data_IF_566499617499
#
_entry.id   IF_566499617499
#
_cell.length_a   1.000
_cell.length_b   1.000
_cell.length_c   1.000
_cell.angle_alpha   90.00
_cell.angle_beta   90.00
_cell.angle_gamma   90.00
#
_symmetry.space_group_name_H-M   'P 1'
#
loop_
_entity.id
_entity.type
_entity.pdbx_description
1 polymer ?
#
# COMPACT_ATOMS: atom_id res chain seq x y z
N UNK A 1 37.00 -48.03 -36.22
CA UNK A 1 37.07 -46.62 -35.28
C UNK A 1 35.83 -46.62 -35.11
N UNK A 2 35.22 -46.87 -33.66
CA UNK A 2 33.97 -46.56 -33.38
C UNK A 2 33.95 -44.59 -33.06
N UNK A 3 33.09 -43.57 -32.76
CA UNK A 3 32.94 -42.47 -32.55
C UNK A 3 33.05 -42.26 -31.14
N UNK A 4 33.20 -41.34 -30.33
CA UNK A 4 32.94 -40.94 -29.54
C UNK A 4 31.57 -40.67 -28.81
N UNK A 5 30.48 -40.86 -28.03
CA UNK A 5 29.40 -40.59 -27.72
C UNK A 5 29.40 -39.34 -26.91
N UNK A 6 29.29 -38.33 -27.28
CA UNK A 6 28.99 -36.86 -26.41
C UNK A 6 28.19 -37.34 -25.65
N UNK A 7 28.01 -37.71 -24.23
CA UNK A 7 27.02 -37.35 -23.21
C UNK A 7 26.78 -35.79 -22.65
N UNK A 8 25.86 -35.53 -23.68
CA UNK A 8 25.51 -33.98 -23.15
C UNK A 8 24.83 -33.65 -21.86
N UNK A 9 25.32 -33.84 -20.93
CA UNK A 9 24.77 -33.76 -19.77
C UNK A 9 23.71 -32.17 -19.66
N UNK A 10 22.84 -32.54 -19.52
CA UNK A 10 21.69 -31.60 -19.56
C UNK A 10 21.98 -30.91 -18.13
N UNK A 11 22.38 -29.46 -18.13
CA UNK A 11 22.21 -29.31 -16.70
C UNK A 11 20.75 -28.60 -17.03
N UNK A 12 20.67 -28.72 -15.74
CA UNK A 12 18.73 -28.12 -15.50
C UNK A 12 19.25 -26.65 -15.46
N UNK A 13 18.54 -25.82 -16.04
CA UNK A 13 17.93 -24.36 -15.92
C UNK A 13 17.96 -24.09 -14.42
N UNK A 14 18.46 -22.92 -13.87
CA UNK A 14 17.78 -22.72 -13.01
C UNK A 14 16.08 -22.12 -12.21
N UNK A 15 15.28 -23.37 -11.76
CA UNK A 15 13.67 -23.28 -12.01
C UNK A 15 13.48 -21.75 -11.60
N UNK A 16 12.97 -21.31 -12.82
CA UNK A 16 12.57 -19.44 -13.26
C UNK A 16 11.79 -19.56 -12.05
N UNK A 17 11.80 -18.55 -11.26
CA UNK A 17 10.99 -18.49 -9.84
C UNK A 17 9.78 -17.61 -10.52
N UNK A 18 8.51 -18.36 -10.39
CA UNK A 18 7.23 -17.74 -10.99
C UNK A 18 7.34 -15.89 -10.88
N UNK A 19 7.15 -15.49 -11.14
CA UNK A 19 6.63 -13.58 -10.85
C UNK A 19 5.57 -13.90 -10.02
N UNK A 20 5.73 -12.67 -9.64
CA UNK A 20 4.12 -12.32 -9.10
C UNK A 20 2.64 -11.76 -10.30
N UNK A 21 2.07 -12.53 -9.97
CA UNK A 21 0.49 -11.93 -11.04
C UNK A 21 -0.31 -11.19 -10.27
N UNK A 22 -0.23 -9.44 -10.79
CA UNK A 22 -1.53 -8.93 -10.42
C UNK A 22 -3.14 -9.73 -10.66
N UNK A 23 -3.68 -10.23 -9.48
CA UNK A 23 -4.74 -10.34 -9.43
C UNK A 23 -5.85 -9.22 -9.35
N UNK A 24 -6.01 -7.76 -8.73
CA UNK A 24 -6.75 -6.91 -9.33
C UNK A 24 -6.25 -5.57 -8.56
N UNK A 25 -6.51 -4.39 -9.20
CA UNK A 25 -6.41 -3.17 -8.38
C UNK A 25 -6.91 -2.65 -8.40
N UNK A 26 -7.35 -1.76 -7.07
CA UNK A 26 -8.36 -0.94 -6.74
C UNK A 26 -7.88 0.49 -6.16
N UNK A 27 -8.55 1.25 -6.42
CA UNK A 27 -7.60 3.03 -6.01
C UNK A 27 -8.81 4.12 -5.81
N UNK A 28 -8.55 4.86 -5.10
CA UNK A 28 -9.04 5.94 -4.82
C UNK A 28 -8.15 7.15 -5.37
N UNK A 29 -9.09 8.32 -6.16
CA UNK A 29 -7.99 9.92 -6.42
C UNK A 29 -7.85 10.05 -5.24
N UNK A 30 -7.14 11.06 -4.87
CA UNK A 30 -7.19 11.77 -3.72
C UNK A 30 -8.36 12.76 -3.08
N UNK A 31 -9.23 12.85 -2.29
CA UNK A 31 -9.95 13.44 -1.91
C UNK A 31 -10.00 14.17 -0.55
N UNK A 32 -10.25 15.68 -0.54
CA UNK A 32 -10.15 16.23 0.52
C UNK A 32 -10.72 15.71 1.62
N UNK A 33 -9.96 15.51 2.59
CA UNK A 33 -10.70 15.14 3.92
C UNK A 33 -11.55 16.83 5.32
N UNK A 34 -12.88 16.03 4.80
CA UNK A 34 -13.36 17.22 5.39
C UNK A 34 -13.53 16.98 7.04
N UNK A 35 -13.29 18.29 8.10
CA UNK A 35 -13.14 17.80 9.25
C UNK A 35 -14.71 19.01 9.45
N UNK A 36 -15.91 18.75 8.92
CA UNK A 36 -16.82 19.51 9.33
C UNK A 36 -16.97 18.90 10.48
N UNK A 37 -17.91 19.71 11.53
CA UNK A 37 -18.09 19.36 12.84
C UNK A 37 -16.67 18.83 13.70
N UNK A 38 -16.18 18.98 13.32
CA UNK A 38 -14.65 19.15 14.65
C UNK A 38 -14.18 20.49 14.89
N UNK A 39 -13.62 20.69 15.83
CA UNK A 39 -13.33 21.84 16.70
C UNK A 39 -11.73 21.67 16.35
N UNK A 40 -11.19 21.68 15.12
CA UNK A 40 -9.75 21.69 14.67
C UNK A 40 -9.23 22.64 13.54
N UNK A 41 -8.18 23.14 14.11
CA UNK A 41 -7.14 24.17 13.62
C UNK A 41 -6.52 23.91 13.05
N UNK A 42 -6.23 24.26 11.29
CA UNK A 42 -4.95 23.84 10.54
C UNK A 42 -4.39 24.96 10.52
N UNK A 43 -2.91 24.94 11.72
CA UNK A 43 -2.08 25.66 11.58
C UNK A 43 -1.00 25.86 10.57
N UNK A 44 -0.34 24.87 9.75
CA UNK A 44 0.19 24.99 8.52
C UNK A 44 0.09 23.23 7.56
N UNK A 45 0.15 23.91 6.54
CA UNK A 45 -0.06 22.44 5.23
C UNK A 45 1.07 22.64 4.72
N UNK A 46 1.26 21.50 4.18
CA UNK A 46 2.81 21.03 3.46
C UNK A 46 2.60 21.78 1.67
N UNK A 47 3.04 21.73 1.02
CA UNK A 47 2.95 22.35 -0.32
C UNK A 47 3.02 21.31 -1.02
N UNK A 48 3.42 20.34 -0.82
CA UNK A 48 3.59 19.13 -1.34
C UNK A 48 2.56 17.53 -0.75
N UNK A 49 1.94 17.24 -1.35
CA UNK A 49 1.44 16.10 -1.41
C UNK A 49 2.45 15.00 -1.40
N UNK A 50 2.72 13.81 -0.39
CA UNK A 50 3.55 13.09 -0.52
C UNK A 50 2.66 11.17 -0.53
N UNK A 51 3.62 10.22 -0.93
CA UNK A 51 2.64 8.84 -1.39
C UNK A 51 4.02 7.98 -0.80
N UNK A 52 3.56 6.93 0.43
CA UNK A 52 4.48 6.18 0.97
C UNK A 52 4.06 4.96 -0.13
N UNK A 53 4.62 3.83 0.14
CA UNK A 53 4.32 2.38 -0.68
C UNK A 53 4.83 1.18 0.34
N UNK A 54 3.87 0.52 0.36
CA UNK A 54 3.76 -1.00 1.76
C UNK A 54 3.29 -2.18 1.09
N UNK A 55 4.34 -3.04 1.68
CA UNK A 55 4.53 -3.95 1.21
C UNK A 55 3.70 -5.18 2.14
N UNK A 56 2.35 -5.97 2.18
CA UNK A 56 1.54 -6.84 2.79
C UNK A 56 2.05 -8.32 2.55
N UNK A 57 2.50 -9.11 2.51
CA UNK A 57 2.96 -10.40 2.48
C UNK A 57 1.66 -11.21 3.75
N UNK A 58 0.59 -12.00 3.08
CA UNK A 58 -0.29 -12.50 3.19
C UNK A 58 -0.56 -14.04 3.46
N UNK A 59 -1.02 -14.60 4.84
CA UNK A 59 -0.64 -16.22 4.52
C UNK A 59 -2.02 -16.80 3.83
N UNK A 60 -3.31 -16.78 4.16
CA UNK A 60 -4.20 -17.49 3.39
C UNK A 60 -5.04 -16.19 2.27
N UNK A 61 -5.85 -15.52 3.09
CA UNK A 61 -6.97 -14.47 2.18
C UNK A 61 -6.04 -13.14 2.51
N UNK A 62 -6.68 -12.38 1.56
CA UNK A 62 -6.39 -10.72 1.19
C UNK A 62 -7.25 -10.34 2.30
N UNK A 63 -6.53 -9.38 2.95
CA UNK A 63 -6.93 -8.25 3.59
C UNK A 63 -6.84 -7.11 3.48
N UNK A 64 -7.48 -6.53 2.87
CA UNK A 64 -7.68 -5.04 1.87
C UNK A 64 -7.62 -4.32 3.19
N UNK A 65 -8.72 -4.20 3.43
CA UNK A 65 -8.87 -3.29 4.55
C UNK A 65 -8.28 -2.52 5.95
N UNK A 66 -7.44 -4.15 6.26
CA UNK A 66 -6.95 -4.05 7.14
C UNK A 66 -5.05 -3.26 6.62
N UNK A 67 -4.18 -3.87 5.54
CA UNK A 67 -3.60 -3.38 4.88
C UNK A 67 -3.54 -2.14 4.22
N UNK A 68 -4.36 -1.37 3.97
CA UNK A 68 -4.77 0.20 4.22
C UNK A 68 -5.24 0.72 4.81
N UNK A 69 -5.52 0.49 5.92
CA UNK A 69 -4.98 0.85 7.51
C UNK A 69 -3.48 1.00 7.46
N UNK A 70 -3.16 0.21 8.07
CA UNK A 70 -1.93 -0.31 8.21
C UNK A 70 -0.99 0.78 7.54
N UNK A 71 -1.07 0.61 6.02
CA UNK A 71 -0.43 1.63 5.17
C UNK A 71 -0.39 3.16 5.82
N UNK A 72 -1.92 3.62 5.73
CA UNK A 72 -2.23 4.96 6.22
C UNK A 72 -1.00 5.07 7.45
N UNK A 73 -1.32 4.18 8.52
CA UNK A 73 -1.25 4.49 9.56
C UNK A 73 0.48 4.69 9.94
N UNK A 74 1.21 3.84 8.61
CA UNK A 74 2.45 4.19 8.67
C UNK A 74 2.98 5.77 7.79
N UNK A 75 2.26 6.24 6.82
CA UNK A 75 1.92 7.36 6.36
C UNK A 75 2.26 8.69 7.36
N UNK A 76 1.46 8.23 8.61
CA UNK A 76 1.43 9.13 9.61
C UNK A 76 2.38 9.19 10.34
N UNK A 77 3.10 7.98 10.80
CA UNK A 77 4.00 8.31 11.27
C UNK A 77 5.11 8.80 10.55
N UNK A 78 5.30 8.19 9.32
CA UNK A 78 6.38 8.96 8.15
C UNK A 78 6.34 10.54 8.64
N UNK A 79 5.83 11.23 8.47
CA UNK A 79 4.95 12.85 8.46
C UNK A 79 5.24 13.29 10.27
N UNK A 80 5.20 12.38 10.94
CA UNK A 80 5.18 12.91 12.33
C UNK A 80 7.28 13.13 12.25
N UNK A 81 7.73 12.80 11.75
CA UNK A 81 9.47 12.70 11.56
C UNK A 81 9.37 14.73 11.13
N UNK A 82 8.55 15.25 9.96
CA UNK A 82 8.37 16.72 9.67
C UNK A 82 7.97 17.39 10.33
N UNK A 83 7.01 17.02 11.78
CA UNK A 83 6.37 17.54 12.28
C UNK A 83 4.94 17.99 11.97
N UNK A 84 4.72 17.47 11.05
CA UNK A 84 2.95 16.87 10.93
C UNK A 84 1.82 15.84 11.09
N UNK A 85 0.60 15.93 11.50
CA UNK A 85 0.07 15.04 12.32
C UNK A 85 -1.18 14.94 11.71
N UNK A 86 -1.74 15.08 10.34
CA UNK A 86 -2.70 14.98 9.90
C UNK A 86 -2.38 15.05 8.23
N UNK A 87 -3.71 14.18 7.80
CA UNK A 87 -3.79 14.28 6.08
C UNK A 87 -5.22 14.91 5.59
N UNK A 88 -4.52 16.34 5.14
CA UNK A 88 -6.19 16.75 5.02
C UNK A 88 -6.73 16.47 3.24
N UNK A 89 -6.06 15.83 2.29
CA UNK A 89 -6.27 15.16 0.88
C UNK A 89 -5.73 13.47 0.71
N UNK A 90 -6.87 12.61 0.86
CA UNK A 90 -6.58 11.04 1.31
C UNK A 90 -6.10 10.66 0.03
N UNK A 91 -5.71 9.81 -0.21
CA UNK A 91 -6.03 8.97 -1.85
C UNK A 91 -5.07 7.59 -1.89
N UNK A 92 -5.32 6.35 -2.22
CA UNK A 92 -4.01 5.41 -1.90
C UNK A 92 -4.71 4.12 -3.79
N UNK A 93 -3.81 3.36 -3.48
CA UNK A 93 -4.24 2.32 -4.68
C UNK A 93 -3.37 1.10 -4.11
N UNK A 94 -4.47 0.39 -4.46
CA UNK A 94 -3.83 -1.43 -3.46
C UNK A 94 -4.04 -2.10 -4.73
N UNK A 95 -2.57 -3.15 -4.80
CA UNK A 95 -2.49 -4.04 -5.51
C UNK A 95 -2.62 -5.62 -4.74
N UNK A 96 -3.31 -6.39 -5.44
CA UNK A 96 -3.53 -7.40 -5.38
C UNK A 96 -2.88 -8.41 -5.74
N UNK A 97 -1.95 -9.14 -5.27
CA UNK A 97 -0.64 -9.94 -5.95
C UNK A 97 -0.45 -11.46 -5.57
N UNK A 98 -0.53 -12.16 -6.47
CA UNK A 98 0.10 -13.73 -6.04
C UNK A 98 1.01 -14.46 -6.74
N UNK A 99 1.58 -15.32 -6.26
CA UNK A 99 2.86 -16.25 -6.96
C UNK A 99 2.45 -17.49 -5.70
N UNK A 100 1.64 -18.59 -6.74
CA UNK A 100 1.67 -20.04 -6.87
C UNK A 100 0.51 -19.81 -5.24
N UNK A 101 1.20 -20.43 -3.89
CA UNK A 101 0.42 -19.96 -2.78
C UNK A 101 0.60 -18.90 -2.32
N UNK A 102 1.50 -18.32 -2.36
CA UNK A 102 1.50 -16.75 -1.95
C UNK A 102 0.99 -15.98 -2.25
N UNK A 103 0.52 -14.91 -1.60
CA UNK A 103 -0.50 -13.79 -1.50
C UNK A 103 -0.05 -12.58 -0.82
N UNK A 104 0.06 -11.47 -1.93
CA UNK A 104 0.58 -10.09 -1.57
C UNK A 104 -0.19 -9.21 -1.77
N UNK A 105 -0.04 -7.91 -1.07
CA UNK A 105 -0.95 -6.64 -0.99
C UNK A 105 0.39 -5.35 -0.91
N UNK A 106 0.54 -4.48 -2.16
CA UNK A 106 1.13 -3.36 -2.26
C UNK A 106 -0.21 -2.29 -1.85
N UNK A 107 0.11 -1.72 -0.99
CA UNK A 107 -0.69 -0.23 -1.35
C UNK A 107 0.31 1.25 -1.42
N UNK A 108 -0.27 1.75 -2.34
CA UNK A 108 0.96 2.96 -2.42
C UNK A 108 -0.44 3.61 -1.89
N UNK A 109 0.03 4.57 -0.64
CA UNK A 109 -0.86 5.68 0.29
C UNK A 109 -0.65 7.02 -0.16
N UNK A 110 -1.78 7.31 0.02
CA UNK A 110 -1.25 9.36 -0.54
C UNK A 110 -1.77 9.82 0.38
N UNK A 111 -0.96 11.19 0.35
CA UNK A 111 -1.61 12.36 1.52
C UNK A 111 -1.10 13.76 1.63
N UNK A 112 -2.10 14.63 1.61
CA UNK A 112 -1.47 15.78 2.12
C UNK A 112 -1.03 16.01 3.05
N UNK A 113 0.18 16.15 4.13
CA UNK A 113 0.31 16.81 5.60
C UNK A 113 0.05 17.84 6.16
N UNK A 114 -0.17 18.12 7.35
CA UNK A 114 -0.59 19.57 7.68
C UNK A 114 -0.65 18.97 8.95
N UNK A 115 -0.40 20.23 10.31
CA UNK A 115 -0.69 20.32 11.28
C UNK A 115 -1.42 20.91 11.57
N UNK A 116 -2.49 20.23 12.55
CA UNK A 116 -3.47 20.39 13.31
C UNK A 116 -3.61 20.37 14.43
N UNK A 117 -4.34 21.21 15.26
CA UNK A 117 -4.79 21.62 16.65
C UNK A 117 -5.88 21.05 17.00
N UNK A 118 -6.50 20.44 18.12
CA UNK A 118 -7.76 19.99 18.47
C UNK A 118 -7.65 18.89 18.28
N UNK A 119 -9.13 17.95 18.56
CA UNK A 119 -9.67 17.11 18.33
C UNK A 119 -9.28 16.25 17.06
N UNK A 120 -7.87 16.12 16.74
CA UNK A 120 -7.72 15.17 15.63
C UNK A 120 -8.14 13.42 15.85
N UNK A 121 -9.19 13.35 15.43
CA UNK A 121 -9.53 12.26 15.71
C UNK A 121 -8.81 10.91 14.60
N UNK A 122 -8.66 9.26 14.79
CA UNK A 122 -8.13 8.28 13.88
C UNK A 122 -9.10 8.05 13.37
N UNK A 123 -9.17 8.56 11.69
CA UNK A 123 -9.97 8.09 10.92
C UNK A 123 -9.92 7.17 9.93
N UNK A 124 -11.07 6.10 9.83
CA UNK A 124 -10.60 5.12 8.41
C UNK A 124 -10.21 6.15 7.32
N UNK A 125 -9.83 5.58 6.44
CA UNK A 125 -9.44 5.76 5.10
C UNK A 125 -10.47 6.06 3.87
N UNK A 126 -10.75 7.06 3.25
CA UNK A 126 -11.57 7.17 2.39
C UNK A 126 -11.73 6.09 1.55
N UNK A 127 -13.09 5.76 1.53
CA UNK A 127 -13.82 4.92 0.80
C UNK A 127 -13.05 3.06 1.18
N UNK A 128 -12.35 3.00 2.34
CA UNK A 128 -11.87 1.35 2.74
C UNK A 128 -13.04 0.74 2.29
N UNK A 129 -14.17 1.34 2.78
CA UNK A 129 -15.47 0.19 2.39
C UNK A 129 -15.93 -0.67 1.37
N UNK A 130 -15.34 0.34 0.46
CA UNK A 130 -15.39 -0.75 -1.38
C UNK A 130 -14.19 -1.60 -1.58
N UNK A 131 -13.24 -1.78 -0.23
CA UNK A 131 -12.46 -2.95 -0.16
C UNK A 131 -13.45 -4.42 0.13
N UNK A 132 -13.16 -4.66 -0.83
CA UNK A 132 -13.82 -6.59 0.08
C UNK A 132 -12.65 -7.11 0.74
N UNK A 133 -12.80 -7.81 1.51
CA UNK A 133 -12.14 -9.05 2.02
C UNK A 133 -12.11 -10.28 1.31
N UNK A 134 -11.30 -10.74 0.37
CA UNK A 134 -11.68 -12.37 -0.37
C UNK A 134 -10.51 -12.87 -0.07
#
# INVERSE_FOLDING_TARGET
>A
MSPPIILCTLKTAPRKQRAWDVVRVSEASPMPIYYEGHNIDIIRVSPQSITGQYTFDMRSKYQCRKALQAARIQLLHEIKKDRYNVLLGEGWKLTQMRKGPLLRIVVAYSGRPAVALGDVLCRTPPFAELLEDA
#
